data_IF_326043977370
#
_entry.id   IF_326043977370
#
_cell.length_a   1.000
_cell.length_b   1.000
_cell.length_c   1.000
_cell.angle_alpha   90.00
_cell.angle_beta   90.00
_cell.angle_gamma   90.00
#
_symmetry.space_group_name_H-M   'P 1'
#
loop_
_entity.id
_entity.type
_entity.pdbx_description
1 polymer ?
#
# COMPACT_ATOMS: atom_id res chain seq x y z
N UNK A 1 -45.79 43.33 -19.99
CA UNK A 1 -45.29 41.94 -18.78
C UNK A 1 -45.37 40.57 -19.46
N UNK A 2 -43.89 40.61 -19.13
CA UNK A 2 -43.26 39.24 -19.43
C UNK A 2 -42.53 38.22 -18.28
N UNK A 3 -43.91 37.20 -18.39
CA UNK A 3 -44.09 36.13 -17.37
C UNK A 3 -42.43 35.32 -17.80
N UNK A 4 -41.14 35.51 -16.58
CA UNK A 4 -40.46 34.21 -16.58
C UNK A 4 -40.93 32.97 -16.18
N UNK A 5 -41.07 31.71 -17.07
CA UNK A 5 -40.89 30.84 -17.06
C UNK A 5 -39.76 30.01 -16.44
N UNK A 6 -39.93 29.83 -14.41
CA UNK A 6 -39.32 29.03 -13.85
C UNK A 6 -39.27 27.61 -14.32
N UNK A 7 -37.83 27.32 -14.87
CA UNK A 7 -37.34 26.01 -15.52
C UNK A 7 -37.44 24.96 -14.57
N UNK A 8 -38.77 24.26 -14.25
CA UNK A 8 -38.09 23.30 -13.53
C UNK A 8 -37.61 21.79 -13.59
N UNK A 9 -35.95 21.69 -12.96
CA UNK A 9 -35.24 20.57 -13.11
C UNK A 9 -35.99 19.05 -12.74
N UNK A 10 -36.11 18.47 -14.10
CA UNK A 10 -36.47 17.27 -14.26
C UNK A 10 -35.47 16.38 -13.34
N UNK A 11 -35.63 15.77 -12.15
CA UNK A 11 -34.81 15.04 -11.47
C UNK A 11 -34.73 13.34 -12.31
N UNK A 12 -33.54 13.52 -12.77
CA UNK A 12 -33.38 11.93 -14.02
C UNK A 12 -32.88 11.17 -12.94
N UNK A 13 -33.79 10.01 -12.62
CA UNK A 13 -33.30 8.88 -12.14
C UNK A 13 -32.24 8.30 -12.47
N UNK A 14 -31.91 8.04 -13.67
CA UNK A 14 -30.73 7.34 -14.41
C UNK A 14 -29.41 7.91 -14.03
N UNK A 15 -29.17 9.40 -13.39
CA UNK A 15 -28.41 10.38 -12.93
C UNK A 15 -28.09 9.65 -11.66
N UNK A 16 -29.13 9.46 -10.96
CA UNK A 16 -29.66 9.32 -9.44
C UNK A 16 -29.00 7.73 -8.77
N UNK A 17 -29.29 6.96 -9.74
CA UNK A 17 -28.97 5.75 -10.16
C UNK A 17 -26.97 5.66 -10.70
N UNK A 18 -26.86 5.53 -11.34
CA UNK A 18 -25.85 6.31 -11.85
C UNK A 18 -25.18 6.52 -10.39
N UNK A 19 -25.06 7.54 -10.05
CA UNK A 19 -24.49 8.08 -8.99
C UNK A 19 -24.59 7.72 -7.46
N UNK A 20 -25.44 6.75 -7.08
CA UNK A 20 -25.35 5.92 -6.42
C UNK A 20 -25.08 4.27 -6.69
N UNK A 21 -25.14 3.45 -7.55
CA UNK A 21 -24.09 2.60 -8.25
C UNK A 21 -22.42 2.68 -8.48
N UNK A 22 -22.38 3.93 -8.95
CA UNK A 22 -20.77 4.41 -9.70
C UNK A 22 -20.03 3.31 -8.22
N UNK A 23 -20.21 4.17 -7.24
CA UNK A 23 -18.85 3.71 -5.87
C UNK A 23 -18.70 2.47 -5.89
N UNK A 24 -20.10 1.47 -6.12
CA UNK A 24 -20.54 -0.03 -5.93
C UNK A 24 -19.47 -1.05 -7.27
N UNK A 25 -19.64 -0.13 -8.32
CA UNK A 25 -18.59 -0.64 -9.95
C UNK A 25 -17.19 0.12 -9.91
N UNK A 26 -17.23 0.88 -9.52
CA UNK A 26 -15.80 1.52 -9.55
C UNK A 26 -14.74 0.20 -8.89
N UNK A 27 -13.45 -0.08 -9.53
CA UNK A 27 -12.33 -1.16 -9.12
C UNK A 27 -11.59 -0.18 -8.16
N UNK A 28 -11.49 -1.04 -7.04
CA UNK A 28 -10.49 -0.46 -5.69
C UNK A 28 -9.45 0.10 -6.26
N UNK A 29 -8.78 1.02 -5.68
CA UNK A 29 -7.16 1.61 -5.90
C UNK A 29 -6.67 2.02 -5.19
N UNK A 30 -7.11 1.52 -3.76
CA UNK A 30 -6.02 1.17 -2.38
C UNK A 30 -5.53 0.32 -2.53
N UNK A 31 -5.17 -0.62 -3.38
CA UNK A 31 -4.05 -1.82 -3.61
C UNK A 31 -3.21 -1.68 -4.85
N UNK A 32 -2.44 -0.99 -5.03
CA UNK A 32 -1.67 -0.72 -6.00
C UNK A 32 -0.53 -2.58 -6.65
N UNK A 33 -0.60 -1.88 -8.05
CA UNK A 33 0.08 -3.30 -8.40
C UNK A 33 -1.34 -4.84 -8.46
N UNK A 34 -2.20 -4.82 -7.73
CA UNK A 34 -3.35 -6.08 -7.63
C UNK A 34 -4.50 -4.89 -8.44
N UNK A 35 -4.94 -4.15 -7.73
CA UNK A 35 -5.70 -3.15 -8.44
C UNK A 35 -5.17 -1.80 -9.00
N UNK A 36 -5.02 -1.94 -9.99
CA UNK A 36 -4.87 -0.88 -11.39
C UNK A 36 -5.84 0.22 -11.64
N UNK A 37 -5.74 1.42 -11.76
CA UNK A 37 -6.48 2.44 -12.64
C UNK A 37 -6.45 1.69 -13.80
N UNK A 38 -7.91 1.83 -14.36
CA UNK A 38 -7.90 1.53 -15.93
C UNK A 38 -7.27 1.97 -16.43
N UNK A 39 -6.40 1.20 -17.27
CA UNK A 39 -5.40 1.87 -18.02
C UNK A 39 -5.34 0.83 -19.55
N UNK A 40 -4.25 0.86 -20.33
CA UNK A 40 -3.77 -0.02 -21.37
C UNK A 40 -2.82 -0.60 -20.10
N UNK A 41 -3.15 -2.38 -20.34
CA UNK A 41 -2.32 -2.99 -19.62
C UNK A 41 -1.39 -3.05 -20.18
N UNK A 42 0.12 -2.85 -19.12
CA UNK A 42 1.22 -2.88 -19.09
C UNK A 42 1.81 -3.93 -18.49
N UNK A 43 3.17 -4.53 -19.09
CA UNK A 43 3.58 -5.89 -18.77
C UNK A 43 4.38 -5.13 -17.36
N UNK A 44 4.16 -5.63 -16.32
CA UNK A 44 4.84 -5.36 -14.97
C UNK A 44 6.33 -6.38 -15.02
N UNK A 45 7.17 -6.39 -14.90
CA UNK A 45 8.42 -6.68 -14.34
C UNK A 45 8.18 -7.57 -13.02
N UNK A 46 8.03 -9.16 -12.91
CA UNK A 46 7.67 -9.09 -11.56
C UNK A 46 8.65 -8.42 -10.33
N UNK A 47 10.05 -8.20 -10.31
CA UNK A 47 10.38 -7.33 -9.05
C UNK A 47 9.99 -6.22 -8.83
N UNK A 48 9.52 -5.47 -10.06
CA UNK A 48 8.76 -4.39 -10.00
C UNK A 48 7.28 -4.80 -9.74
N UNK A 49 6.61 -5.53 -9.81
CA UNK A 49 5.26 -5.86 -8.91
C UNK A 49 5.76 -6.13 -7.78
N UNK A 50 6.53 -7.29 -6.89
CA UNK A 50 6.51 -6.89 -6.06
C UNK A 50 6.80 -5.87 -4.90
N UNK A 51 7.96 -5.06 -5.47
CA UNK A 51 8.00 -3.73 -5.16
C UNK A 51 6.96 -2.75 -4.63
N UNK A 52 6.27 -3.22 -5.41
CA UNK A 52 4.79 -1.94 -5.76
C UNK A 52 4.35 -3.02 -4.44
N UNK A 53 3.92 -3.88 -4.12
CA UNK A 53 2.92 -4.61 -3.43
C UNK A 53 3.40 -4.27 -1.68
N UNK A 54 5.09 -3.96 -1.93
CA UNK A 54 5.48 -3.53 -0.45
C UNK A 54 4.75 -2.06 0.05
N UNK A 55 4.61 -1.23 -1.18
CA UNK A 55 4.18 0.14 -0.75
C UNK A 55 2.75 0.33 -0.32
N UNK A 56 1.74 -0.77 -0.27
CA UNK A 56 0.22 -0.98 0.22
C UNK A 56 0.07 -2.33 0.99
N UNK A 57 -0.11 -2.22 2.41
CA UNK A 57 -0.55 -3.25 2.91
C UNK A 57 -1.53 -4.17 2.26
N UNK A 58 -2.46 -3.07 1.78
CA UNK A 58 -3.70 -3.80 1.37
C UNK A 58 -3.64 -4.71 0.19
N UNK A 59 -2.81 -4.24 -1.12
CA UNK A 59 -2.10 -4.89 -1.86
C UNK A 59 -1.51 -6.09 -1.35
N UNK A 60 -0.49 -5.98 -0.48
CA UNK A 60 0.24 -7.09 -0.11
C UNK A 60 -0.76 -8.34 0.80
N UNK A 61 -2.32 -7.66 1.71
CA UNK A 61 -2.78 -8.60 2.18
C UNK A 61 -3.84 -9.20 0.76
N UNK A 62 -4.13 -8.41 -0.31
CA UNK A 62 -4.76 -9.18 -1.10
C UNK A 62 -4.84 -11.09 -1.24
N UNK A 63 -5.94 -11.73 -1.59
CA UNK A 63 -5.75 -13.45 -1.31
C UNK A 63 -6.02 -13.96 -2.63
N UNK A 64 -5.47 -14.16 -2.88
CA UNK A 64 -5.31 -15.87 -4.26
C UNK A 64 -6.63 -16.71 -4.20
N UNK A 65 -7.52 -16.40 -4.57
CA UNK A 65 -9.05 -17.06 -4.62
C UNK A 65 -8.58 -18.08 -5.51
N UNK A 66 -8.40 -17.84 -6.70
CA UNK A 66 -7.64 -18.83 -8.15
C UNK A 66 -7.00 -19.05 -8.73
N UNK A 67 -6.68 -19.92 -9.33
CA UNK A 67 -5.61 -19.37 -10.52
C UNK A 67 -6.07 -20.44 -11.77
N UNK A 68 -6.01 -20.07 -13.23
CA UNK A 68 -6.12 -20.76 -13.97
C UNK A 68 -4.71 -20.95 -15.09
N UNK A 69 -5.08 -22.40 -15.32
CA UNK A 69 -3.60 -22.85 -16.32
C UNK A 69 -4.44 -22.31 -17.77
N UNK A 70 -3.46 -21.91 -18.17
CA UNK A 70 -4.03 -20.90 -20.05
C UNK A 70 -2.65 -22.02 -20.97
N UNK A 71 -3.16 -22.55 -22.07
CA UNK A 71 -2.40 -22.75 -23.27
C UNK A 71 -2.99 -21.98 -24.29
N UNK A 72 -2.19 -21.30 -25.20
CA UNK A 72 -2.41 -21.27 -26.29
C UNK A 72 -2.37 -22.12 -27.75
N UNK A 73 -3.32 -22.11 -28.23
CA UNK A 73 -3.54 -23.70 -29.72
C UNK A 73 -2.83 -23.55 -30.96
N UNK A 74 -2.17 -22.09 -30.97
CA UNK A 74 -1.52 -21.41 -32.17
C UNK A 74 0.18 -21.06 -32.03
N UNK A 75 0.67 -21.21 -32.69
CA UNK A 75 2.30 -21.44 -32.84
C UNK A 75 3.05 -21.84 -31.92
N UNK A 76 4.14 -21.71 -31.23
CA UNK A 76 4.63 -22.39 -29.99
C UNK A 76 3.87 -22.60 -28.76
N UNK A 77 2.50 -22.75 -28.95
CA UNK A 77 1.73 -23.16 -27.66
C UNK A 77 2.08 -22.49 -26.25
N UNK A 78 2.26 -21.31 -26.44
CA UNK A 78 2.68 -20.71 -25.21
C UNK A 78 1.76 -21.16 -23.82
N UNK A 79 2.38 -20.98 -22.55
CA UNK A 79 1.85 -21.65 -21.28
C UNK A 79 1.88 -20.42 -20.22
N UNK A 80 0.21 -19.75 -19.99
CA UNK A 80 0.67 -18.39 -19.10
C UNK A 80 -0.41 -19.14 -17.79
N UNK A 81 -0.52 -18.38 -17.02
CA UNK A 81 -1.25 -18.50 -15.69
C UNK A 81 -2.33 -16.94 -15.52
N UNK A 82 -3.65 -16.97 -15.32
CA UNK A 82 -4.75 -15.74 -14.93
C UNK A 82 -5.01 -16.42 -13.35
N UNK A 83 -4.49 -15.14 -12.49
CA UNK A 83 -4.49 -15.31 -11.10
C UNK A 83 -5.37 -14.25 -10.65
N UNK A 84 -6.68 -14.78 -9.56
CA UNK A 84 -7.45 -14.13 -9.40
C UNK A 84 -6.98 -13.49 -7.93
N UNK A 85 -7.12 -12.66 -7.40
CA UNK A 85 -7.03 -11.77 -6.01
C UNK A 85 -8.15 -11.15 -5.48
N UNK A 86 -8.68 -11.80 -4.22
CA UNK A 86 -9.90 -10.95 -3.85
C UNK A 86 -9.14 -9.64 -2.97
N UNK A 87 -9.64 -8.39 -2.66
CA UNK A 87 -9.42 -7.45 -2.45
C UNK A 87 -10.02 -7.94 -0.64
N UNK A 88 -8.62 -7.08 -0.07
CA UNK A 88 -9.56 -7.58 1.87
C UNK A 88 -10.70 -7.39 2.35
N UNK A 89 -10.96 -5.75 1.99
CA UNK A 89 -11.98 -5.25 2.31
C UNK A 89 -12.87 -5.18 1.65
N UNK A 90 -12.90 -5.34 -0.02
CA UNK A 90 -14.31 -5.02 -0.75
C UNK A 90 -14.34 -6.30 -1.27
N UNK A 91 -15.04 -7.24 -0.08
CA UNK A 91 -15.13 -8.71 -0.56
C UNK A 91 -15.97 -9.19 -2.37
N UNK A 92 -16.61 -8.40 -3.10
CA UNK A 92 -16.48 -8.79 -4.40
C UNK A 92 -15.81 -8.23 -5.10
N UNK A 93 -14.74 -7.41 -4.92
CA UNK A 93 -14.06 -6.92 -5.58
C UNK A 93 -13.01 -8.11 -6.06
N UNK A 94 -12.36 -8.33 -7.28
CA UNK A 94 -11.80 -9.55 -7.65
C UNK A 94 -10.80 -8.75 -9.04
N UNK A 95 -9.66 -9.07 -8.69
CA UNK A 95 -8.04 -8.27 -9.92
C UNK A 95 -7.97 -9.72 -10.72
N UNK A 96 -7.72 -10.00 -11.61
CA UNK A 96 -7.19 -10.93 -12.80
C UNK A 96 -6.01 -10.16 -12.94
N UNK A 97 -4.86 -10.88 -12.84
CA UNK A 97 -3.77 -10.69 -13.21
C UNK A 97 -3.23 -12.02 -14.07
N UNK A 98 -2.41 -11.82 -15.26
CA UNK A 98 -2.19 -12.32 -16.71
C UNK A 98 -0.32 -12.46 -15.95
N UNK A 99 0.16 -13.91 -15.65
CA UNK A 99 1.84 -14.02 -15.48
C UNK A 99 2.12 -14.91 -16.69
N UNK A 100 2.88 -14.62 -17.16
CA UNK A 100 3.61 -15.28 -18.19
C UNK A 100 5.41 -15.17 -18.27
N UNK A 101 5.96 -15.73 -18.77
CA UNK A 101 7.71 -15.48 -19.21
C UNK A 101 7.89 -15.95 -20.51
N UNK A 102 8.47 -15.05 -21.32
CA UNK A 102 8.78 -14.53 -22.39
C UNK A 102 10.46 -14.12 -22.75
N UNK A 103 11.05 -14.52 -23.63
CA UNK A 103 12.16 -14.34 -24.15
C UNK A 103 12.50 -12.26 -23.85
N UNK A 104 13.41 -11.54 -23.26
CA UNK A 104 13.64 -10.57 -23.49
C UNK A 104 13.61 -9.85 -25.57
N UNK A 105 13.01 -9.12 -25.31
CA UNK A 105 12.96 -8.94 -27.28
C UNK A 105 14.25 -7.86 -27.16
N UNK A 106 15.50 -8.47 -28.30
CA UNK A 106 16.39 -7.81 -28.57
C UNK A 106 15.76 -6.36 -28.86
N UNK A 107 16.22 -5.58 -28.42
CA UNK A 107 15.61 -4.20 -28.94
C UNK A 107 16.08 -3.28 -29.71
N UNK A 108 17.05 -4.49 -30.53
CA UNK A 108 17.58 -4.43 -31.75
C UNK A 108 16.80 -3.84 -32.75
N UNK A 109 16.35 -2.87 -32.80
CA UNK A 109 15.06 -3.01 -33.98
C UNK A 109 14.93 -3.11 -35.34
N UNK A 110 14.62 -4.39 -35.49
CA UNK A 110 14.77 -5.02 -36.74
C UNK A 110 12.96 -5.61 -36.85
N UNK A 111 11.96 -4.71 -37.51
CA UNK A 111 10.68 -4.79 -37.93
C UNK A 111 10.64 -6.51 -38.39
N UNK A 112 9.83 -7.38 -37.83
CA UNK A 112 9.28 -8.82 -38.22
C UNK A 112 8.94 -8.46 -39.41
N UNK A 113 10.12 -9.19 -39.85
CA UNK A 113 9.75 -10.01 -41.85
C UNK A 113 9.21 -10.99 -41.17
N UNK A 114 7.89 -11.57 -41.17
CA UNK A 114 7.73 -13.22 -41.31
C UNK A 114 8.56 -13.64 -42.70
N UNK A 115 9.21 -14.82 -42.42
CA UNK A 115 9.73 -15.63 -43.81
C UNK A 115 11.16 -16.40 -43.55
N UNK A 116 11.96 -15.75 -43.30
CA UNK A 116 13.44 -16.36 -43.06
C UNK A 116 14.14 -17.28 -42.18
N UNK A 117 13.83 -18.57 -42.45
CA UNK A 117 14.53 -19.68 -41.77
C UNK A 117 15.89 -19.18 -41.92
N UNK A 118 16.49 -18.50 -41.14
CA UNK A 118 17.75 -18.23 -40.77
C UNK A 118 18.46 -19.61 -40.42
N UNK A 119 19.32 -20.28 -40.85
CA UNK A 119 19.85 -21.76 -39.93
C UNK A 119 20.74 -21.44 -38.92
N UNK A 120 19.99 -20.88 -37.59
CA UNK A 120 21.38 -20.21 -36.83
C UNK A 120 22.12 -21.13 -36.30
N UNK A 121 23.55 -20.79 -36.26
CA UNK A 121 25.01 -20.77 -36.06
C UNK A 121 24.64 -21.30 -34.29
N UNK A 122 25.12 -22.24 -34.14
CA UNK A 122 24.76 -23.23 -32.55
C UNK A 122 25.59 -21.96 -31.35
N UNK A 123 26.31 -20.62 -31.61
CA UNK A 123 26.42 -19.58 -30.74
C UNK A 123 25.52 -18.73 -30.90
N UNK A 124 23.93 -19.21 -30.19
CA UNK A 124 23.33 -18.46 -29.61
C UNK A 124 23.34 -17.46 -28.72
N UNK A 125 23.92 -16.21 -28.08
CA UNK A 125 24.02 -15.66 -27.38
C UNK A 125 22.77 -15.79 -26.15
N UNK A 126 23.26 -16.29 -25.18
CA UNK A 126 22.33 -16.69 -23.92
C UNK A 126 20.86 -15.36 -24.11
N UNK A 127 19.93 -15.58 -24.02
CA UNK A 127 18.89 -14.80 -24.17
C UNK A 127 18.42 -14.89 -22.67
N UNK A 128 18.11 -13.58 -21.88
CA UNK A 128 17.77 -13.21 -20.15
C UNK A 128 16.11 -13.45 -20.53
N UNK A 129 15.34 -14.56 -19.81
CA UNK A 129 13.97 -14.48 -19.65
C UNK A 129 13.49 -13.07 -18.87
N UNK A 130 12.09 -12.86 -19.21
CA UNK A 130 11.69 -11.77 -18.73
C UNK A 130 10.17 -12.48 -18.09
N UNK A 131 9.90 -12.23 -16.86
CA UNK A 131 9.25 -12.89 -16.31
C UNK A 131 7.75 -11.32 -15.93
N UNK A 132 6.96 -11.15 -16.42
CA UNK A 132 6.11 -10.49 -16.39
C UNK A 132 4.64 -10.57 -15.71
N UNK A 133 3.67 -9.92 -14.78
CA UNK A 133 2.69 -9.67 -14.31
C UNK A 133 1.87 -8.42 -15.39
N UNK A 134 0.58 -8.79 -15.74
CA UNK A 134 0.12 -8.00 -16.32
C UNK A 134 -1.87 -7.87 -15.74
N UNK A 135 -2.13 -6.74 -15.45
CA UNK A 135 -2.96 -6.40 -14.39
C UNK A 135 -4.00 -6.58 -15.51
N UNK A 136 -5.48 -6.83 -15.37
CA UNK A 136 -6.63 -6.87 -16.95
C UNK A 136 -7.45 -6.31 -15.70
N UNK A 137 -8.15 -5.34 -16.52
CA UNK A 137 -9.03 -4.62 -16.20
C UNK A 137 -10.58 -5.58 -15.75
N UNK A 138 -11.30 -5.60 -14.68
CA UNK A 138 -11.76 -6.47 -13.52
C UNK A 138 -13.24 -7.02 -14.25
N UNK A 139 -13.43 -6.94 -15.49
CA UNK A 139 -14.91 -7.63 -15.39
C UNK A 139 -14.39 -9.44 -16.15
N UNK A 140 -15.39 -9.73 -15.97
CA UNK A 140 -14.44 -11.67 -16.35
C UNK A 140 -15.34 -11.91 -17.60
N UNK A 141 -16.09 -10.84 -18.35
CA UNK A 141 -16.31 -10.61 -20.19
C UNK A 141 -15.17 -10.43 -20.63
N UNK A 142 -14.39 -9.63 -20.02
CA UNK A 142 -13.37 -8.48 -20.74
C UNK A 142 -12.29 -9.83 -20.55
N UNK A 143 -12.06 -10.68 -19.86
CA UNK A 143 -11.01 -11.80 -19.59
C UNK A 143 -10.59 -12.17 -20.88
N UNK A 144 -11.59 -13.07 -20.80
CA UNK A 144 -11.36 -14.10 -22.44
C UNK A 144 -10.99 -13.38 -23.50
N UNK A 145 -11.65 -11.87 -23.86
CA UNK A 145 -11.44 -10.83 -25.01
C UNK A 145 -9.75 -10.57 -24.68
N UNK A 146 -9.73 -10.39 -23.52
CA UNK A 146 -8.07 -9.58 -23.20
C UNK A 146 -7.04 -11.37 -23.71
N UNK A 147 -7.34 -12.05 -22.96
CA UNK A 147 -6.54 -13.45 -23.29
C UNK A 147 -6.83 -13.86 -24.88
N UNK A 148 -7.57 -13.46 -25.51
CA UNK A 148 -7.58 -13.86 -26.72
C UNK A 148 -6.76 -13.10 -28.00
N UNK A 149 -7.14 -11.43 -27.45
CA UNK A 149 -6.33 -10.72 -28.23
C UNK A 149 -5.27 -10.30 -27.88
N UNK A 150 -4.69 -10.73 -26.63
CA UNK A 150 -3.01 -10.74 -26.50
C UNK A 150 -2.37 -12.50 -26.57
N UNK A 151 -3.53 -13.28 -26.46
CA UNK A 151 -2.14 -14.92 -26.81
C UNK A 151 -3.24 -16.02 -28.24
N UNK A 152 -4.23 -14.99 -28.52
CA UNK A 152 -4.93 -16.00 -29.72
C UNK A 152 -5.64 -16.61 -29.16
N UNK A 153 -5.91 -17.39 -30.09
CA UNK A 153 -6.90 -18.85 -29.61
C UNK A 153 -5.83 -19.84 -28.64
N UNK A 154 -6.82 -20.17 -27.83
CA UNK A 154 -6.11 -20.84 -26.77
C UNK A 154 -7.23 -21.78 -25.82
N UNK A 155 -7.01 -22.55 -24.75
CA UNK A 155 -7.73 -23.14 -24.40
C UNK A 155 -7.20 -23.49 -22.49
N UNK A 156 -8.12 -23.34 -22.04
CA UNK A 156 -7.69 -23.33 -20.10
C UNK A 156 -7.57 -24.65 -20.08
N UNK A 157 -6.46 -25.34 -19.48
CA UNK A 157 -5.93 -26.97 -18.89
C UNK A 157 -6.61 -27.24 -17.62
N UNK A 158 -6.61 -25.96 -16.85
CA UNK A 158 -6.55 -26.45 -14.78
C UNK A 158 -6.91 -25.18 -14.54
N UNK A 159 -8.02 -25.59 -13.10
CA UNK A 159 -8.65 -24.58 -12.70
C UNK A 159 -7.70 -24.98 -11.24
N UNK A 160 -7.29 -24.14 -10.20
CA UNK A 160 -7.03 -23.83 -8.97
C UNK A 160 -7.60 -23.18 -7.93
N UNK A 161 -8.06 -23.72 -7.63
CA UNK A 161 -9.52 -23.24 -5.75
C UNK A 161 -8.71 -23.07 -4.80
N UNK A 162 -8.54 -21.96 -4.03
CA UNK A 162 -8.05 -22.32 -2.65
C UNK A 162 -8.92 -21.42 -1.83
N UNK A 163 -9.22 -22.30 -0.95
CA UNK A 163 -10.73 -22.05 0.19
C UNK A 163 -10.08 -20.95 0.93
N UNK A 164 -10.94 -20.51 1.73
CA UNK A 164 -10.79 -18.78 2.27
C UNK A 164 -9.70 -19.50 3.19
N UNK A 165 -9.46 -20.12 4.13
CA UNK A 165 -8.54 -20.69 5.33
C UNK A 165 -7.31 -20.73 5.14
N UNK A 166 -6.79 -20.83 3.69
CA UNK A 166 -5.39 -21.54 3.10
C UNK A 166 -5.04 -20.41 1.59
N UNK A 167 -5.76 -19.45 1.53
CA UNK A 167 -5.41 -18.68 0.37
C UNK A 167 -4.14 -17.85 0.62
N UNK A 168 -3.17 -18.05 -0.09
CA UNK A 168 -2.16 -17.20 -0.54
C UNK A 168 -2.34 -15.88 -0.67
N UNK A 169 -1.42 -14.92 0.11
CA UNK A 169 -1.70 -13.48 -0.74
C UNK A 169 -0.65 -12.94 -1.68
N UNK A 170 -0.92 -11.76 -2.12
CA UNK A 170 -0.63 -11.40 -3.13
C UNK A 170 1.18 -11.40 -2.84
N UNK A 171 1.31 -10.83 -1.91
CA UNK A 171 2.95 -10.52 -1.60
C UNK A 171 3.36 -11.96 -1.44
N UNK A 172 3.02 -13.35 -1.05
CA UNK A 172 3.34 -14.82 -0.86
C UNK A 172 3.77 -15.08 -2.27
N UNK A 173 2.65 -14.89 -3.26
CA UNK A 173 2.76 -15.38 -4.62
C UNK A 173 4.43 -14.36 -5.33
N UNK A 174 4.06 -12.95 -5.10
CA UNK A 174 5.18 -12.25 -5.65
C UNK A 174 6.38 -12.49 -5.09
N UNK A 175 6.96 -13.46 -3.95
CA UNK A 175 7.67 -13.66 -3.22
C UNK A 175 8.56 -14.94 -4.30
N UNK A 176 6.86 -15.94 -4.87
CA UNK A 176 7.72 -17.16 -5.22
C UNK A 176 8.27 -16.99 -6.71
N UNK A 177 7.09 -16.06 -7.35
CA UNK A 177 7.80 -15.52 -8.47
C UNK A 177 9.53 -15.06 -8.62
N UNK A 178 9.70 -14.05 -7.43
CA UNK A 178 10.66 -13.30 -7.57
C UNK A 178 11.66 -14.98 -7.31
N UNK A 179 11.24 -15.89 -6.76
CA UNK A 179 12.23 -16.90 -6.14
C UNK A 179 12.49 -17.22 -7.90
N UNK A 180 11.75 -17.64 -8.28
CA UNK A 180 11.49 -18.45 -9.88
C UNK A 180 12.62 -17.39 -10.67
N UNK A 181 12.33 -16.41 -10.72
CA UNK A 181 12.98 -15.48 -12.03
C UNK A 181 13.93 -15.65 -11.80
N UNK A 182 14.94 -15.28 -10.51
CA UNK A 182 16.21 -15.72 -9.81
C UNK A 182 16.60 -17.28 -10.35
N UNK A 183 15.69 -18.16 -9.89
CA UNK A 183 16.16 -19.92 -10.34
C UNK A 183 16.74 -19.97 -11.39
N UNK A 184 15.75 -19.64 -12.52
CA UNK A 184 16.61 -18.91 -13.88
C UNK A 184 16.08 -18.18 -14.85
N UNK A 185 17.78 -16.99 -14.54
CA UNK A 185 17.14 -16.15 -15.08
C UNK A 185 17.32 -15.71 -16.62
N UNK A 186 17.69 -17.17 -17.23
CA UNK A 186 17.74 -17.17 -18.70
C UNK A 186 16.67 -17.63 -19.67
N UNK A 187 16.28 -17.69 -20.63
CA UNK A 187 15.48 -17.96 -21.51
C UNK A 187 16.12 -19.56 -22.22
N UNK A 188 16.09 -20.69 -21.58
CA UNK A 188 16.44 -21.72 -22.22
C UNK A 188 15.32 -22.60 -23.03
N UNK A 189 15.46 -23.12 -24.05
CA UNK A 189 13.90 -23.37 -25.20
C UNK A 189 14.31 -24.99 -25.00
N UNK A 190 14.82 -25.14 -24.50
CA UNK A 190 14.51 -27.11 -23.74
C UNK A 190 14.00 -27.34 -22.35
N UNK A 191 14.44 -26.27 -21.31
CA UNK A 191 14.27 -26.50 -20.32
C UNK A 191 13.75 -25.44 -19.36
N UNK A 192 13.99 -24.34 -19.32
CA UNK A 192 13.86 -22.65 -18.51
C UNK A 192 12.63 -21.79 -19.56
N UNK A 193 11.83 -22.23 -20.23
CA UNK A 193 10.73 -21.33 -21.00
C UNK A 193 9.39 -21.58 -20.43
N UNK A 194 8.47 -20.97 -21.39
CA UNK A 194 7.21 -20.51 -20.44
C UNK A 194 6.37 -22.05 -19.88
N UNK A 195 6.40 -22.93 -20.83
CA UNK A 195 6.01 -24.24 -20.19
C UNK A 195 6.84 -24.38 -18.43
N UNK A 196 7.61 -24.60 -18.75
CA UNK A 196 8.49 -24.70 -17.24
C UNK A 196 8.27 -23.73 -16.16
N UNK A 197 7.81 -22.69 -16.74
CA UNK A 197 7.88 -21.67 -15.87
C UNK A 197 6.29 -21.57 -15.20
N UNK A 198 4.91 -21.91 -15.74
CA UNK A 198 3.82 -22.10 -15.39
C UNK A 198 3.69 -23.36 -15.24
N UNK A 199 4.36 -24.59 -15.31
CA UNK A 199 4.60 -25.37 -14.89
C UNK A 199 4.72 -25.44 -13.27
N UNK A 200 5.87 -24.94 -13.07
CA UNK A 200 7.03 -24.74 -11.73
C UNK A 200 5.84 -23.44 -10.64
N UNK A 201 5.31 -22.93 -10.92
CA UNK A 201 4.45 -21.86 -10.11
C UNK A 201 3.49 -22.59 -9.75
N UNK A 202 2.30 -23.52 -10.96
CA UNK A 202 1.49 -24.32 -9.96
C UNK A 202 1.70 -25.02 -9.51
N UNK A 203 2.35 -26.22 -9.67
CA UNK A 203 3.03 -27.26 -8.12
C UNK A 203 3.51 -27.06 -7.50
N UNK A 204 4.41 -25.53 -6.96
CA UNK A 204 5.04 -25.07 -6.22
C UNK A 204 4.10 -24.32 -5.49
N UNK A 205 3.14 -23.86 -6.08
CA UNK A 205 1.45 -23.28 -5.19
C UNK A 205 0.81 -24.68 -4.59
N UNK A 206 0.30 -25.51 -5.45
CA UNK A 206 -0.29 -26.86 -4.70
C UNK A 206 0.47 -27.23 -3.58
N UNK A 207 1.92 -27.10 -3.89
CA UNK A 207 3.02 -27.90 -2.59
C UNK A 207 2.71 -26.85 -1.60
N UNK A 208 3.13 -25.62 -1.67
CA UNK A 208 2.95 -24.77 -0.60
C UNK A 208 2.06 -24.46 0.27
N UNK A 209 0.98 -24.29 -0.71
CA UNK A 209 -0.32 -24.28 -0.19
C UNK A 209 -1.06 -25.46 -0.06
N UNK A 210 -1.51 -26.73 0.97
CA UNK A 210 -1.90 -27.92 0.19
C UNK A 210 -3.20 -27.84 0.27
N UNK A 211 -4.04 -27.15 0.68
CA UNK A 211 -5.42 -27.25 0.83
C UNK A 211 -6.27 -26.44 -0.43
N UNK A 212 -5.93 -26.72 -1.27
CA UNK A 212 -6.72 -26.71 -2.52
C UNK A 212 -7.31 -27.41 -3.23
N UNK A 213 -8.25 -26.87 -4.46
CA UNK A 213 -9.27 -27.86 -5.12
C UNK A 213 -8.82 -28.00 -6.69
N UNK A 214 -8.02 -28.41 -7.43
CA UNK A 214 -8.14 -28.73 -9.16
C UNK A 214 -9.08 -29.65 -9.68
N UNK A 215 -9.05 -28.75 -10.76
CA UNK A 215 -10.50 -29.00 -11.71
C UNK A 215 -9.99 -29.10 -12.76
N UNK A 216 -9.80 -30.21 -13.67
CA UNK A 216 -9.13 -30.59 -14.73
C UNK A 216 -10.32 -29.94 -15.85
N UNK A 217 -9.59 -29.01 -16.89
CA UNK A 217 -10.84 -28.24 -17.63
C UNK A 217 -10.71 -29.13 -19.33
N UNK A 218 -9.47 -29.37 -19.80
CA UNK A 218 -9.14 -29.85 -20.43
C UNK A 218 -7.62 -30.46 -20.68
N UNK A 219 -7.63 -31.63 -21.77
CA UNK A 219 -6.36 -32.63 -21.58
C UNK A 219 -5.16 -32.02 -22.10
N UNK A 220 -4.26 -32.40 -21.64
CA UNK A 220 -3.08 -32.10 -22.78
C UNK A 220 -2.03 -31.01 -22.09
N UNK A 221 -1.33 -31.50 -21.58
CA UNK A 221 0.03 -30.92 -21.03
C UNK A 221 0.99 -31.00 -21.51
N UNK A 222 1.83 -29.71 -21.93
CA UNK A 222 3.32 -29.85 -22.28
C UNK A 222 3.97 -30.06 -23.21
N UNK A 223 3.36 -30.17 -24.29
CA UNK A 223 4.61 -30.53 -25.85
C UNK A 223 4.88 -29.24 -26.15
N UNK A 224 6.04 -29.25 -26.81
CA UNK A 224 6.89 -28.55 -27.36
C UNK A 224 7.02 -29.91 -28.93
N UNK A 225 6.29 -28.95 -29.69
CA UNK A 225 6.21 -29.62 -31.05
C UNK A 225 5.98 -30.81 -31.40
N UNK A 226 5.42 -31.51 -30.20
CA UNK A 226 4.46 -33.01 -30.02
C UNK A 226 5.68 -33.78 -29.00
N UNK A 227 6.72 -32.73 -28.71
CA UNK A 227 7.68 -33.52 -28.04
C UNK A 227 7.37 -33.38 -26.12
N UNK A 228 7.39 -34.30 -25.02
CA UNK A 228 7.31 -33.92 -23.77
C UNK A 228 8.27 -32.80 -23.14
N UNK A 229 8.03 -32.02 -22.64
CA UNK A 229 9.17 -31.19 -22.06
C UNK A 229 9.55 -31.98 -20.83
N UNK A 230 10.25 -31.83 -20.22
CA UNK A 230 11.19 -32.61 -19.46
C UNK A 230 10.54 -31.11 -18.08
N UNK A 231 9.79 -31.79 -17.23
CA UNK A 231 9.37 -30.99 -15.98
C UNK A 231 10.93 -30.82 -15.27
N UNK A 232 11.32 -30.02 -15.17
CA UNK A 232 12.76 -29.75 -14.55
C UNK A 232 12.30 -29.87 -13.00
N UNK A 233 13.69 -30.36 -12.39
CA UNK A 233 12.99 -30.77 -10.95
C UNK A 233 13.08 -29.90 -9.76
N UNK A 234 12.95 -28.37 -10.43
CA UNK A 234 12.87 -27.72 -9.88
C UNK A 234 11.68 -26.98 -8.51
N UNK A 235 10.96 -27.94 -8.78
CA UNK A 235 9.60 -27.70 -7.93
C UNK A 235 10.22 -27.34 -6.39
N UNK A 236 10.98 -28.84 -6.10
CA UNK A 236 10.92 -28.96 -4.84
C UNK A 236 12.05 -27.50 -4.17
N UNK A 237 13.19 -27.56 -4.95
CA UNK A 237 14.44 -26.55 -4.79
C UNK A 237 13.96 -25.12 -4.83
N UNK A 238 12.66 -24.63 -5.54
CA UNK A 238 11.93 -23.34 -5.63
C UNK A 238 10.76 -23.08 -4.52
N UNK A 239 10.21 -24.40 -4.13
CA UNK A 239 10.03 -24.22 -2.52
C UNK A 239 10.84 -24.42 -1.50
N UNK A 240 11.80 -24.70 -1.59
CA UNK A 240 12.89 -24.46 -0.34
C UNK A 240 13.43 -23.03 -0.36
N UNK A 241 13.85 -22.38 -1.34
CA UNK A 241 13.96 -21.01 -2.00
C UNK A 241 13.60 -19.90 -1.31
N UNK A 242 11.66 -20.87 -1.61
CA UNK A 242 10.65 -19.55 -1.18
C UNK A 242 10.27 -19.57 0.20
N UNK A 243 10.39 -20.64 1.11
CA UNK A 243 10.54 -20.96 2.41
C UNK A 243 11.39 -19.69 3.09
N UNK A 244 13.04 -20.07 2.65
CA UNK A 244 14.07 -19.40 3.13
C UNK A 244 13.62 -17.73 2.72
N UNK A 245 13.49 -17.06 1.72
CA UNK A 245 12.77 -16.14 1.42
C UNK A 245 11.72 -15.40 1.95
N UNK A 246 10.91 -16.35 2.25
CA UNK A 246 9.19 -16.06 3.04
C UNK A 246 10.03 -16.08 4.58
N UNK A 247 10.82 -16.68 5.21
CA UNK A 247 10.96 -16.18 6.59
C UNK A 247 11.75 -14.98 6.45
N UNK A 248 13.05 -14.79 6.10
CA UNK A 248 13.90 -13.49 5.98
C UNK A 248 13.07 -12.27 5.87
N UNK A 249 11.61 -12.23 4.69
CA UNK A 249 10.63 -11.48 4.85
C UNK A 249 10.22 -11.28 6.27
N UNK A 250 9.54 -12.29 6.86
CA UNK A 250 9.08 -12.36 7.75
C UNK A 250 9.73 -11.48 8.47
N UNK A 251 11.24 -12.14 9.00
CA UNK A 251 11.72 -11.36 10.16
C UNK A 251 12.15 -10.26 10.16
N UNK A 252 12.24 -9.25 8.58
CA UNK A 252 11.97 -8.32 8.35
C UNK A 252 10.70 -7.18 8.77
N UNK A 253 9.89 -7.40 8.38
CA UNK A 253 8.45 -7.15 8.45
C UNK A 253 8.43 -6.80 10.44
N UNK A 254 8.47 -7.56 10.90
CA UNK A 254 8.67 -8.02 12.20
C UNK A 254 9.29 -7.12 12.94
N UNK A 255 10.95 -7.02 12.78
CA UNK A 255 11.95 -5.72 12.52
C UNK A 255 11.31 -4.58 12.60
N UNK A 256 10.61 -3.85 11.42
CA UNK A 256 10.51 -3.07 10.94
C UNK A 256 8.72 -2.37 11.87
N UNK A 257 7.83 -3.74 12.28
CA UNK A 257 6.78 -2.73 13.02
C UNK A 257 7.33 -2.56 14.47
N UNK A 258 8.66 -3.49 15.44
CA UNK A 258 9.00 -3.24 16.32
C UNK A 258 9.41 -1.75 16.35
N UNK A 259 10.57 -1.31 15.17
CA UNK A 259 10.95 -0.03 14.94
C UNK A 259 10.13 0.99 15.43
N UNK A 260 8.80 0.87 14.37
CA UNK A 260 7.62 1.88 14.54
C UNK A 260 7.23 1.87 15.60
N UNK A 261 6.66 0.92 16.72
CA UNK A 261 6.29 0.78 17.44
C UNK A 261 7.08 1.84 19.11
N UNK A 262 8.54 1.58 18.73
CA UNK A 262 9.52 1.94 19.43
C UNK A 262 9.38 3.52 18.93
N UNK A 263 9.40 3.78 18.20
CA UNK A 263 9.31 5.18 17.62
C UNK A 263 8.49 5.85 17.97
N UNK A 264 6.68 5.56 18.24
CA UNK A 264 5.94 6.13 18.33
C UNK A 264 5.51 6.26 19.98
N UNK A 265 6.37 4.83 20.36
CA UNK A 265 6.86 5.29 22.49
C UNK A 265 7.59 6.13 22.61
N UNK A 266 8.42 6.43 21.59
CA UNK A 266 9.42 7.74 21.99
C UNK A 266 8.59 9.02 21.80
N UNK A 267 7.78 8.78 20.89
CA UNK A 267 7.21 10.13 20.66
C UNK A 267 6.15 10.67 21.13
N UNK A 268 5.46 9.32 21.78
CA UNK A 268 4.56 9.98 23.18
C UNK A 268 5.43 9.98 24.50
N UNK A 269 6.42 10.00 25.07
CA UNK A 269 7.55 9.83 26.04
C UNK A 269 8.20 11.29 25.59
N UNK A 270 8.71 12.16 24.46
CA UNK A 270 8.64 13.32 24.59
C UNK A 270 7.45 14.15 24.75
N UNK A 271 6.63 13.73 24.32
CA UNK A 271 5.43 14.64 23.86
C UNK A 271 4.76 14.99 25.67
N UNK A 272 4.68 13.85 26.35
CA UNK A 272 4.66 13.86 27.77
C UNK A 272 5.50 14.68 28.63
N UNK A 273 7.08 14.74 28.01
CA UNK A 273 7.74 15.37 29.09
C UNK A 273 7.59 17.00 28.56
N UNK A 274 7.07 17.22 27.52
CA UNK A 274 7.15 18.64 27.11
C UNK A 274 6.05 18.85 27.62
N UNK A 275 4.47 18.80 27.95
CA UNK A 275 3.11 18.77 28.68
C UNK A 275 3.70 19.13 29.96
N UNK A 276 4.27 18.08 30.74
CA UNK A 276 4.90 18.19 31.76
C UNK A 276 5.98 19.66 31.80
N UNK A 277 7.07 19.63 31.42
CA UNK A 277 7.77 21.25 31.46
C UNK A 277 6.76 22.32 31.11
N UNK A 278 5.67 22.48 30.26
CA UNK A 278 5.05 23.45 30.31
C UNK A 278 3.95 23.77 31.40
N UNK A 279 3.73 22.84 32.10
CA UNK A 279 2.67 22.74 33.23
C UNK A 279 3.41 22.84 34.10
N UNK A 280 4.95 22.83 34.57
CA UNK A 280 5.82 23.50 35.20
C UNK A 280 6.04 24.72 35.13
N UNK A 281 6.39 25.17 33.74
CA UNK A 281 7.04 26.80 34.02
C UNK A 281 5.50 27.82 34.18
N UNK A 282 4.30 27.31 33.18
CA UNK A 282 3.01 27.82 34.17
C UNK A 282 2.66 28.00 35.49
N UNK A 283 3.19 27.28 36.18
CA UNK A 283 2.87 27.24 37.66
C UNK A 283 4.25 27.99 37.91
N UNK A 284 5.29 27.97 37.43
CA UNK A 284 6.15 28.84 37.97
C UNK A 284 5.88 30.41 37.49
N UNK A 285 5.32 30.79 36.97
CA UNK A 285 4.95 31.77 36.06
C UNK A 285 4.08 33.00 37.04
N UNK A 286 3.30 31.80 37.19
CA UNK A 286 1.54 31.57 38.24
C UNK A 286 2.24 32.20 39.91
N UNK A 287 3.25 31.47 40.02
CA UNK A 287 4.02 31.65 41.47
C UNK A 287 4.33 33.23 41.22
N UNK A 288 5.25 33.25 40.20
CA UNK A 288 5.77 34.90 40.23
C UNK A 288 4.92 36.35 40.42
N UNK A 289 3.57 35.78 39.67
CA UNK A 289 2.55 36.90 39.48
C UNK A 289 2.10 37.31 40.86
N UNK A 290 1.80 36.32 41.82
CA UNK A 290 1.29 35.79 43.04
C UNK A 290 2.46 36.57 43.77
N UNK A 291 3.45 36.52 44.25
CA UNK A 291 4.60 37.26 44.64
C UNK A 291 4.49 38.75 44.27
N UNK A 292 4.90 38.87 42.89
CA UNK A 292 4.46 40.33 42.34
C UNK A 292 3.52 40.96 43.28
N UNK A 293 2.46 40.08 42.98
CA UNK A 293 0.89 41.10 43.40
C UNK A 293 0.94 41.58 45.13
N UNK A 294 1.31 40.81 45.64
CA UNK A 294 1.81 40.65 47.38
C UNK A 294 2.60 41.65 47.40
N UNK A 295 3.82 41.40 47.01
CA UNK A 295 4.65 42.76 46.67
C UNK A 295 3.87 44.42 46.82
N UNK A 296 3.81 44.50 45.39
CA UNK A 296 2.90 45.72 45.46
C UNK A 296 1.60 46.10 46.47
N UNK A 297 0.90 45.26 46.91
CA UNK A 297 -0.01 45.38 48.14
C UNK A 297 0.47 45.33 48.90
N UNK A 298 2.08 45.04 49.76
CA UNK A 298 2.54 45.54 50.77
C UNK A 298 3.39 47.06 50.40
N UNK A 299 3.61 47.35 49.54
CA UNK A 299 4.33 48.36 49.51
C UNK A 299 2.93 49.78 49.48
N UNK A 300 2.01 49.21 48.49
CA UNK A 300 1.11 50.22 48.80
C UNK A 300 0.61 50.59 50.09
N UNK A 301 0.79 49.26 50.87
CA UNK A 301 -0.23 49.54 52.57
C UNK A 301 1.29 50.52 53.12
N UNK A 302 2.49 50.16 52.97
CA UNK A 302 3.56 51.05 54.11
C UNK A 302 3.34 52.38 53.17
N UNK A 303 3.13 52.92 52.08
CA UNK A 303 2.55 53.98 51.40
C UNK A 303 1.82 54.77 52.00
N UNK A 304 0.19 54.04 52.45
CA UNK A 304 -0.64 54.51 52.71
C UNK A 304 -0.35 54.96 54.40
N UNK A 305 0.42 54.15 54.94
CA UNK A 305 0.81 53.93 56.39
C UNK A 305 1.28 54.98 56.90
N UNK A 306 2.18 55.60 56.14
CA UNK A 306 3.47 56.60 55.77
C UNK A 306 2.34 57.65 55.72
N UNK A 307 1.83 57.74 54.86
CA UNK A 307 0.76 59.41 54.21
C UNK A 307 -0.09 59.49 55.19
N UNK A 308 -0.65 58.31 56.04
CA UNK A 308 -1.39 58.32 57.59
C UNK A 308 -1.02 59.59 58.50
N UNK A 309 0.33 58.72 58.62
CA UNK A 309 1.48 59.53 59.55
C UNK A 309 1.59 60.45 59.72
N UNK A 310 2.21 61.28 57.89
CA UNK A 310 2.70 62.54 57.92
C UNK A 310 1.29 63.19 58.20
N UNK A 311 0.02 63.31 57.53
CA UNK A 311 -1.28 63.39 58.13
C UNK A 311 -1.47 63.94 59.66
N UNK A 312 -1.32 62.58 60.32
CA UNK A 312 -2.21 62.89 61.62
C UNK A 312 -0.53 63.52 62.21
N UNK A 313 0.87 63.25 62.30
CA UNK A 313 1.97 64.90 62.36
C UNK A 313 1.83 66.05 61.83
N UNK A 314 0.73 66.40 60.75
CA UNK A 314 0.32 67.71 60.58
C UNK A 314 -0.68 68.27 61.28
N UNK A 315 -1.65 67.36 61.20
CA UNK A 315 -2.92 67.57 62.30
C UNK A 315 -2.84 68.23 63.78
N UNK A 316 -1.42 66.98 64.02
CA UNK A 316 -0.67 67.56 65.28
C UNK A 316 -0.24 68.98 65.65
N UNK A 317 0.55 69.28 64.65
CA UNK A 317 1.12 70.76 64.35
C UNK A 317 0.30 71.58 64.24
N UNK A 318 -0.64 71.31 63.68
CA UNK A 318 -1.92 72.70 63.50
C UNK A 318 -2.77 72.53 64.59
N UNK A 319 -2.92 71.37 65.77
CA UNK A 319 -3.61 71.55 66.95
C UNK A 319 -2.13 72.38 67.66
N UNK A 320 -1.27 72.11 67.68
CA UNK A 320 -0.07 73.27 68.52
C UNK A 320 -0.34 74.44 68.22
N UNK A 321 0.10 74.91 67.05
CA UNK A 321 0.27 75.79 66.47
C UNK A 321 -1.21 76.78 66.87
N UNK A 322 -2.63 76.49 66.82
CA UNK A 322 -3.81 76.69 67.76
C UNK A 322 -4.22 76.91 69.25
N UNK A 323 -3.33 75.59 69.75
CA UNK A 323 -3.00 76.44 71.25
C UNK A 323 -1.97 77.35 71.89
N UNK A 324 -1.31 77.27 71.23
CA UNK A 324 -0.33 78.49 70.74
C UNK A 324 -1.21 79.84 70.73
N UNK A 325 -1.67 80.37 69.60
CA UNK A 325 -2.30 81.26 69.33
C UNK A 325 -3.50 81.75 70.44
N UNK A 326 -4.31 80.18 70.98
CA UNK A 326 -5.20 80.54 71.84
C UNK A 326 -4.37 81.55 73.68
N UNK A 327 -3.43 80.54 73.79
CA UNK A 327 -2.31 80.91 74.67
C UNK A 327 -1.80 82.63 74.74
N UNK A 328 -1.34 82.80 73.60
CA UNK A 328 -1.69 84.31 72.89
C UNK A 328 -2.52 85.38 73.20
N UNK A 329 -3.71 84.47 72.48
CA UNK A 329 -4.56 85.60 73.24
C UNK A 329 -5.15 85.80 74.16
N UNK A 330 -5.32 84.81 74.94
CA UNK A 330 -5.71 84.87 77.07
C UNK A 330 -4.80 85.75 77.93
N UNK A 331 -3.44 85.65 77.13
CA UNK A 331 -2.41 86.60 78.08
C UNK A 331 -2.57 88.54 77.26
N UNK A 332 -3.68 88.59 76.48
CA UNK A 332 -3.90 90.14 76.46
C UNK A 332 -5.16 90.17 77.20
#
# INVERSE_FOLDING_TARGET
MAFKSKSVKRFSIRNFLAAILHPFMSSPTDAPGVFTPAGKPSHIDVGLWHSLLFTSELSAQCKLKRMVYGKCTIEFEHEFLLLYFRHPTQHHAVAILTLERTCAENTTGSSRSAGQAVIVSPSVSPITAQDTITPTTSSSFTIDSYVTQEFGPHKYLFELDFPASARPSAMQVSILLCVLSKHSPMYELLQYQCYWYAYTVWEALKKLFPEHVERPLNEGRSRFKGQPIKKAESVNTVCEQYRAEWARFEEAAGERRRAKEEEERRRKADEERRQREEAEWRADEERRQREEAEWRADEERRQREGAAREHEAEMNRMRARMAELERRAAGY
#
